data_IF_838058927899
#
_entry.id   IF_838058927899
#
_cell.length_a   1.000
_cell.length_b   1.000
_cell.length_c   1.000
_cell.angle_alpha   90.00
_cell.angle_beta   90.00
_cell.angle_gamma   90.00
#
_symmetry.space_group_name_H-M   'P 1'
#
loop_
_entity.id
_entity.type
_entity.pdbx_description
1 polymer ?
#
# COMPACT_ATOMS: atom_id res chain seq x y z
N UNK A 1 -13.16 -11.77 2.33
CA UNK A 1 -12.08 -11.73 1.15
C UNK A 1 -11.73 -12.39 0.60
N UNK A 2 -11.41 -13.43 0.11
CA UNK A 2 -11.26 -14.74 -1.08
C UNK A 2 -12.48 -14.34 -2.04
N UNK A 3 -13.83 -14.24 -1.60
CA UNK A 3 -14.61 -14.18 -2.12
C UNK A 3 -14.83 -13.21 -2.94
N UNK A 4 -14.63 -11.98 -2.31
CA UNK A 4 -14.43 -10.37 -3.23
C UNK A 4 -13.65 -10.60 -4.18
N UNK A 5 -12.32 -11.38 -3.39
CA UNK A 5 -11.12 -11.29 -4.27
C UNK A 5 -11.67 -11.94 -5.95
N UNK A 6 -12.98 -13.03 -5.68
CA UNK A 6 -12.86 -13.98 -6.91
C UNK A 6 -13.95 -13.20 -7.80
N UNK A 7 -14.78 -11.99 -7.01
CA UNK A 7 -15.74 -11.60 -7.62
C UNK A 7 -15.46 -10.24 -8.31
N UNK A 8 -13.92 -9.67 -7.81
CA UNK A 8 -13.27 -8.74 -8.68
C UNK A 8 -12.62 -8.96 -10.05
N UNK A 9 -11.57 -10.99 -10.08
CA UNK A 9 -11.55 -11.16 -11.13
C UNK A 9 -12.32 -11.45 -12.29
N UNK A 10 -13.54 -11.89 -11.90
CA UNK A 10 -14.85 -12.56 -12.38
C UNK A 10 -15.62 -11.12 -13.21
N UNK A 11 -15.48 -10.08 -12.28
CA UNK A 11 -15.78 -8.45 -13.19
C UNK A 11 -14.36 -8.50 -13.97
N UNK A 12 -13.81 -9.34 -14.57
CA UNK A 12 -12.49 -8.72 -15.51
C UNK A 12 -11.96 -7.59 -15.14
N UNK A 13 -11.14 -7.42 -13.73
CA UNK A 13 -10.33 -6.26 -13.11
C UNK A 13 -9.35 -7.25 -12.62
N UNK A 14 -8.53 -6.69 -12.03
CA UNK A 14 -7.00 -7.31 -11.45
C UNK A 14 -6.97 -6.57 -9.93
N UNK A 15 -6.89 -7.76 -8.70
CA UNK A 15 -6.90 -7.29 -7.46
C UNK A 15 -5.41 -6.29 -7.33
N UNK A 16 -4.20 -6.58 -8.18
CA UNK A 16 -3.24 -5.97 -8.17
C UNK A 16 -3.70 -4.78 -8.86
N UNK A 17 -4.15 -4.13 -9.68
CA UNK A 17 -4.28 -2.90 -10.22
C UNK A 17 -5.24 -1.98 -9.05
N UNK A 18 -6.20 -2.60 -8.36
CA UNK A 18 -7.16 -2.06 -7.65
C UNK A 18 -6.24 -1.64 -6.72
N UNK A 19 -5.67 -2.27 -5.69
CA UNK A 19 -4.20 -2.28 -4.83
C UNK A 19 -3.52 -1.19 -5.19
N UNK A 20 -2.94 -1.07 -6.51
CA UNK A 20 -1.63 -0.57 -7.20
C UNK A 20 -2.40 1.03 -7.24
N UNK A 21 -3.65 1.23 -7.44
CA UNK A 21 -4.03 2.66 -7.66
C UNK A 21 -4.28 3.64 -6.70
N UNK A 22 -3.95 2.82 -5.27
CA UNK A 22 -3.61 3.89 -4.13
C UNK A 22 -2.10 4.11 -3.53
N UNK A 23 -1.04 3.50 -5.02
CA UNK A 23 -0.29 4.54 -4.84
C UNK A 23 -0.06 5.86 -4.53
N UNK A 24 0.93 6.40 -3.79
CA UNK A 24 1.00 7.85 -3.55
C UNK A 24 2.24 8.11 -5.06
N UNK A 25 1.34 9.52 -5.81
CA UNK A 25 2.32 10.14 -6.78
C UNK A 25 3.78 10.20 -5.86
N UNK A 26 3.87 11.24 -4.80
CA UNK A 26 4.94 10.88 -4.33
C UNK A 26 5.27 10.47 -2.72
N UNK A 27 6.28 9.96 -2.47
CA UNK A 27 6.30 9.24 -1.17
C UNK A 27 7.92 9.00 -0.96
N UNK A 28 8.33 10.11 0.28
CA UNK A 28 9.19 10.43 1.03
C UNK A 28 9.79 9.47 2.14
N UNK A 29 10.94 8.57 1.80
CA UNK A 29 11.31 7.39 2.74
C UNK A 29 11.35 7.82 4.38
N UNK A 30 11.05 7.25 5.40
CA UNK A 30 10.75 7.91 6.81
C UNK A 30 12.31 7.83 7.06
N UNK A 31 13.10 8.98 7.58
CA UNK A 31 14.36 9.13 8.69
C UNK A 31 15.00 7.65 9.33
N UNK A 32 13.30 7.36 10.03
CA UNK A 32 13.88 6.55 11.24
C UNK A 32 12.41 5.63 11.67
N UNK A 33 12.38 4.80 11.88
CA UNK A 33 11.13 4.25 12.82
C UNK A 33 9.94 5.18 13.78
N UNK A 34 10.37 6.46 13.79
CA UNK A 34 9.93 6.99 14.81
C UNK A 34 8.70 8.01 13.89
N UNK A 35 9.42 8.14 12.64
CA UNK A 35 8.84 8.87 11.41
C UNK A 35 7.54 8.24 10.74
N UNK A 36 7.95 7.06 10.90
CA UNK A 36 6.55 6.13 10.36
C UNK A 36 5.30 6.11 10.96
N UNK A 37 4.04 6.74 9.71
CA UNK A 37 2.62 7.21 10.41
C UNK A 37 2.14 5.83 10.44
N UNK A 38 1.33 5.41 11.13
CA UNK A 38 0.27 4.54 11.64
C UNK A 38 -0.54 4.48 10.41
N UNK A 39 -1.31 5.32 9.76
CA UNK A 39 -1.89 5.69 8.45
C UNK A 39 -1.69 6.42 7.78
N UNK A 40 -1.91 6.63 6.47
CA UNK A 40 -1.78 7.75 5.50
C UNK A 40 -3.15 7.93 5.19
N UNK A 41 -3.45 8.87 4.30
CA UNK A 41 -4.86 9.68 3.36
C UNK A 41 -4.99 8.32 2.71
N UNK A 42 -4.29 8.00 1.56
CA UNK A 42 -4.10 6.45 0.58
C UNK A 42 -4.66 5.50 1.43
N UNK A 43 -4.35 5.22 2.50
CA UNK A 43 -4.56 4.28 3.51
C UNK A 43 -5.76 4.05 3.77
N UNK A 44 -6.43 5.18 4.70
CA UNK A 44 -7.83 5.55 4.79
C UNK A 44 -8.79 5.17 3.15
N UNK A 45 -8.45 6.24 2.58
CA UNK A 45 -9.20 5.67 1.28
C UNK A 45 -8.91 4.24 0.68
N UNK A 46 -8.10 3.41 0.54
CA UNK A 46 -8.28 2.19 0.38
C UNK A 46 -9.17 1.54 1.53
N UNK A 47 -8.72 1.71 2.71
CA UNK A 47 -9.94 1.09 3.95
C UNK A 47 -11.58 1.60 3.28
N UNK A 48 -11.79 2.48 3.07
CA UNK A 48 -13.12 2.52 2.85
C UNK A 48 -13.68 2.35 1.68
N UNK A 49 -12.81 2.08 0.52
CA UNK A 49 -13.47 1.53 -0.29
C UNK A 49 -13.00 0.07 -0.46
N UNK A 50 -12.10 -0.52 -0.09
CA UNK A 50 -12.55 -2.08 0.06
C UNK A 50 -13.30 -2.74 0.95
N UNK A 51 -13.69 -1.65 1.79
CA UNK A 51 -15.09 -2.13 3.01
C UNK A 51 -16.07 -2.41 2.48
N UNK A 52 -15.98 -0.99 1.25
CA UNK A 52 -17.07 -0.90 0.51
C UNK A 52 -17.29 -2.47 -0.44
N UNK A 53 -16.33 -2.70 -1.20
CA UNK A 53 -16.53 -4.10 -2.05
C UNK A 53 -16.95 -5.31 -0.98
N UNK A 54 -16.79 -4.89 0.49
CA UNK A 54 -16.98 -6.50 1.15
C UNK A 54 -15.89 -7.49 1.76
N UNK A 55 -14.60 -6.11 1.81
CA UNK A 55 -13.40 -6.76 2.55
C UNK A 55 -14.08 -6.77 3.96
N UNK A 56 -13.04 -7.44 4.71
CA UNK A 56 -13.20 -7.54 6.09
C UNK A 56 -11.81 -7.63 6.69
N UNK A 57 -11.83 -6.65 8.26
CA UNK A 57 -10.58 -6.66 8.65
C UNK A 57 -9.72 -5.57 7.66
N UNK A 58 -9.89 -4.69 6.77
CA UNK A 58 -9.30 -3.99 6.21
C UNK A 58 -9.11 -2.43 6.84
N UNK A 59 -8.77 -2.14 8.25
CA UNK A 59 -8.81 -1.15 8.71
C UNK A 59 -7.81 0.21 8.31
N UNK A 60 -7.71 1.06 8.13
CA UNK A 60 -6.59 2.45 7.67
C UNK A 60 -5.06 1.93 7.76
N UNK A 61 -5.02 1.68 9.25
CA UNK A 61 -3.24 0.77 9.48
C UNK A 61 -2.87 -0.62 9.02
N UNK A 62 -4.19 -1.14 8.89
CA UNK A 62 -4.03 -2.66 7.88
C UNK A 62 -3.73 -2.61 6.65
N UNK A 63 -4.59 -1.32 6.51
CA UNK A 63 -3.97 -0.82 4.54
C UNK A 63 -2.99 -0.22 4.34
N UNK A 64 -2.40 0.48 4.88
CA UNK A 64 -0.96 0.68 5.24
C UNK A 64 -0.05 -0.21 5.63
N UNK A 65 0.09 -0.70 6.32
CA UNK A 65 0.77 -2.12 6.46
C UNK A 65 0.83 -3.00 4.83
N UNK A 66 -0.22 -3.21 4.37
CA UNK A 66 -0.42 -3.81 2.98
C UNK A 66 0.26 -2.76 1.78
N UNK A 67 0.03 -1.54 1.91
CA UNK A 67 0.97 -0.61 0.74
C UNK A 67 2.39 -0.91 1.26
N UNK A 68 2.94 -1.40 2.83
CA UNK A 68 4.33 -0.88 2.96
C UNK A 68 4.79 -2.71 2.83
N UNK A 69 3.69 -3.46 2.72
CA UNK A 69 3.88 -4.92 2.63
C UNK A 69 4.33 -5.31 0.97
N UNK A 70 3.60 -4.53 0.30
CA UNK A 70 3.24 -4.86 -1.47
C UNK A 70 4.22 -4.11 -1.71
N UNK A 71 4.87 -2.82 -1.40
CA UNK A 71 6.12 -2.27 -2.31
C UNK A 71 5.11 -0.88 -2.74
N UNK A 72 4.26 -0.53 -2.40
CA UNK A 72 3.57 0.70 -3.04
C UNK A 72 4.24 2.32 -2.32
N UNK A 73 4.30 1.97 -1.19
CA UNK A 73 5.71 2.83 -0.14
C UNK A 73 6.83 2.00 -0.06
N UNK A 74 7.60 2.97 -0.23
CA UNK A 74 9.24 2.17 0.23
C UNK A 74 9.82 2.97 1.61
N UNK A 75 8.89 2.58 2.97
CA UNK A 75 8.98 2.93 3.67
C UNK A 75 9.96 2.26 4.30
N UNK A 76 11.41 1.86 4.18
CA UNK A 76 12.01 1.05 4.71
C UNK A 76 13.34 2.66 4.94
N UNK A 77 13.81 3.43 6.29
CA UNK A 77 14.19 3.73 6.92
C UNK A 77 16.20 4.34 6.58
N UNK A 78 15.42 5.80 6.62
CA UNK A 78 17.17 6.45 5.88
C UNK A 78 18.33 5.69 6.33
N UNK A 79 19.06 4.61 5.82
CA UNK A 79 20.38 3.80 5.12
C UNK A 79 20.23 2.31 5.35
N UNK A 80 18.81 2.22 5.47
CA UNK A 80 18.77 1.31 4.86
C UNK A 80 18.87 0.11 3.52
N UNK A 81 20.00 -0.54 3.52
CA UNK A 81 20.54 -0.81 2.25
C UNK A 81 19.57 -1.23 1.00
N UNK A 82 18.45 -1.65 1.40
CA UNK A 82 17.13 -2.39 1.12
C UNK A 82 16.80 -0.91 0.00
N UNK A 83 16.14 -0.07 0.89
CA UNK A 83 15.38 0.94 0.82
C UNK A 83 16.74 1.70 -0.31
N UNK A 84 17.78 1.87 -0.02
CA UNK A 84 18.79 2.81 -1.13
C UNK A 84 18.85 1.98 -2.65
N UNK A 85 18.98 0.55 -2.50
CA UNK A 85 18.93 -0.02 -3.64
C UNK A 85 17.22 0.25 -4.58
N UNK A 86 16.42 0.24 -3.69
CA UNK A 86 15.11 0.51 -4.34
C UNK A 86 14.55 2.08 -5.37
N UNK A 87 15.42 2.95 -4.39
CA UNK A 87 15.42 4.45 -4.55
C UNK A 87 15.93 4.70 -5.99
N UNK A 88 17.34 4.25 -5.95
CA UNK A 88 18.25 3.53 -6.96
C UNK A 88 17.86 3.13 -8.48
N UNK A 89 16.50 2.31 -8.31
CA UNK A 89 16.17 1.77 -9.77
C UNK A 89 15.17 2.44 -9.94
N UNK A 90 14.06 3.45 -9.10
CA UNK A 90 13.30 3.72 -9.72
C UNK A 90 13.58 4.97 -9.85
N UNK A 91 14.74 5.36 -10.03
CA UNK A 91 15.36 7.39 -10.57
C UNK A 91 15.61 6.94 -11.90
N UNK A 92 15.97 5.20 -12.49
CA UNK A 92 16.37 5.16 -13.71
C UNK A 92 15.62 5.22 -14.73
#
# INVERSE_FOLDING_TARGET
NARVYIEIIESGKSFGDVVWSYRPEEHASPASSRDISDETEESRRMSRDLKGMGFAFVGPTICYSLMQGAGLVNDHVALCPIGMEIARRETR
#
